data_IF_229480715172
#
_entry.id   IF_229480715172
#
_cell.length_a   1.000
_cell.length_b   1.000
_cell.length_c   1.000
_cell.angle_alpha   90.00
_cell.angle_beta   90.00
_cell.angle_gamma   90.00
#
_symmetry.space_group_name_H-M   'P 1'
#
loop_
_entity.id
_entity.type
_entity.pdbx_description
1 polymer ?
#
# COMPACT_ATOMS: atom_id res chain seq x y z
N UNK A 1 1.68 -26.02 -7.66
CA UNK A 1 2.47 -25.41 -8.83
C UNK A 1 1.69 -23.78 -9.16
N UNK A 2 0.92 -23.72 -8.06
CA UNK A 2 -0.18 -22.24 -8.29
C UNK A 2 -0.52 -21.78 -6.96
N UNK A 3 0.32 -21.50 -6.22
CA UNK A 3 0.12 -20.48 -4.82
C UNK A 3 0.58 -19.11 -5.07
N UNK A 4 0.23 -18.18 -5.69
CA UNK A 4 0.98 -17.02 -5.72
C UNK A 4 0.08 -16.06 -5.32
N UNK A 5 0.53 -15.63 -4.03
CA UNK A 5 -0.28 -14.27 -3.39
C UNK A 5 0.44 -14.52 -2.01
N UNK A 6 0.93 -12.86 -2.32
CA UNK A 6 0.82 -11.79 -0.78
C UNK A 6 0.49 -11.33 -0.29
N UNK A 7 -0.46 -10.06 -1.54
CA UNK A 7 -1.53 -9.42 -1.59
C UNK A 7 -2.15 -8.94 -2.66
N UNK A 8 -3.33 -8.91 -3.30
CA UNK A 8 -3.51 -8.46 -4.70
C UNK A 8 -4.42 -6.75 -4.40
N UNK A 9 -4.09 -6.37 -3.16
CA UNK A 9 -3.74 -4.82 -2.78
C UNK A 9 -5.61 -4.76 -2.42
N UNK A 10 -6.32 -3.65 -2.43
CA UNK A 10 -7.64 -3.48 -1.57
C UNK A 10 -8.88 -3.98 -2.80
N UNK A 11 -9.78 -5.11 -2.04
CA UNK A 11 -10.91 -5.32 -2.33
C UNK A 11 -11.27 -3.80 -3.07
N UNK A 12 -11.95 -4.33 -4.73
CA UNK A 12 -12.47 -3.43 -5.58
C UNK A 12 -14.05 -3.39 -5.55
N UNK A 13 -14.27 -4.06 -4.80
CA UNK A 13 -15.69 -4.42 -4.45
C UNK A 13 -16.10 -3.87 -2.47
N UNK A 14 -15.27 -3.32 -1.89
CA UNK A 14 -14.81 -2.77 -0.61
C UNK A 14 -14.94 -1.36 -0.99
N UNK A 15 -14.39 -1.01 -2.26
CA UNK A 15 -14.02 0.38 -2.43
C UNK A 15 -15.24 0.81 -3.11
N UNK A 16 -15.74 -0.14 -4.08
CA UNK A 16 -16.97 0.19 -5.02
C UNK A 16 -18.72 0.58 -3.70
N UNK A 17 -18.26 -0.24 -2.69
CA UNK A 17 -19.22 -0.08 -1.51
C UNK A 17 -19.08 1.59 -0.72
N UNK A 18 -18.06 1.73 -0.90
CA UNK A 18 -17.27 2.98 0.24
C UNK A 18 -18.03 4.45 -0.58
N UNK A 19 -17.59 3.97 -2.09
CA UNK A 19 -17.87 4.95 -2.98
C UNK A 19 -20.05 5.23 -3.09
N UNK A 20 -19.97 3.74 -3.19
CA UNK A 20 -21.86 4.19 -3.06
C UNK A 20 -22.73 4.60 -2.12
N UNK A 21 -21.68 4.50 -0.67
CA UNK A 21 -22.13 5.15 0.47
C UNK A 21 -21.84 6.47 0.76
N UNK A 22 -20.96 6.97 0.18
CA UNK A 22 -20.17 8.18 0.20
C UNK A 22 -21.37 9.08 -0.57
N UNK A 23 -21.81 8.16 -1.89
CA UNK A 23 -22.91 9.22 -2.91
C UNK A 23 -24.10 9.56 -2.44
N UNK A 24 -24.61 8.72 -1.32
CA UNK A 24 -25.65 9.22 -0.63
C UNK A 24 -26.02 10.20 0.33
N UNK A 25 -24.61 10.90 0.35
CA UNK A 25 -24.39 11.76 1.69
C UNK A 25 -24.49 13.14 0.51
N UNK A 26 -25.32 14.22 0.78
CA UNK A 26 -25.82 15.26 -0.39
C UNK A 26 -24.49 16.53 0.19
N UNK A 27 -24.59 16.38 1.05
CA UNK A 27 -23.63 17.65 1.64
C UNK A 27 -22.03 17.14 1.73
N UNK A 28 -20.92 18.03 0.81
CA UNK A 28 -19.73 18.37 1.17
C UNK A 28 -19.04 17.42 2.23
N UNK A 29 -19.47 18.63 3.68
CA UNK A 29 -18.93 18.58 4.15
C UNK A 29 -18.95 17.31 5.09
N UNK A 30 -20.27 16.71 5.26
CA UNK A 30 -20.39 15.85 6.27
C UNK A 30 -19.99 14.32 5.41
N UNK A 31 -20.02 14.19 3.90
CA UNK A 31 -19.26 13.00 3.29
C UNK A 31 -18.17 13.10 3.13
N UNK A 32 -17.05 14.01 3.34
CA UNK A 32 -15.73 14.63 3.84
C UNK A 32 -15.20 14.00 5.65
N UNK A 33 -16.07 13.95 6.24
CA UNK A 33 -16.00 13.61 7.44
C UNK A 33 -16.30 11.59 7.24
N UNK A 34 -17.22 11.99 6.52
CA UNK A 34 -17.55 9.65 6.73
C UNK A 34 -15.98 9.31 5.58
N UNK A 35 -16.11 9.73 4.48
CA UNK A 35 -14.73 9.51 3.89
C UNK A 35 -13.61 9.30 5.19
N UNK A 36 -12.90 10.33 5.47
CA UNK A 36 -11.90 10.53 6.63
C UNK A 36 -11.51 9.28 7.58
N UNK A 37 -12.84 9.33 8.49
CA UNK A 37 -13.50 8.04 9.73
C UNK A 37 -13.07 6.80 9.11
N UNK A 38 -13.55 6.55 7.29
CA UNK A 38 -13.21 5.39 6.60
C UNK A 38 -11.53 5.07 6.79
N UNK A 39 -11.08 6.05 6.02
CA UNK A 39 -9.26 6.16 5.57
C UNK A 39 -8.31 6.24 7.20
N UNK A 40 -9.03 6.85 8.23
CA UNK A 40 -8.35 6.13 9.57
C UNK A 40 -8.34 5.03 9.50
N UNK A 41 -9.85 4.37 9.55
CA UNK A 41 -9.99 3.04 10.56
C UNK A 41 -8.78 1.79 9.51
N UNK A 42 -8.52 1.94 8.14
CA UNK A 42 -8.17 1.64 7.46
C UNK A 42 -6.38 1.58 7.93
N UNK A 43 -6.42 2.90 8.05
CA UNK A 43 -5.00 3.19 8.72
C UNK A 43 -4.78 2.60 10.08
N UNK A 44 -5.01 2.65 10.89
CA UNK A 44 -5.27 2.10 12.37
C UNK A 44 -5.11 0.33 12.07
N UNK A 45 -5.89 0.17 11.31
CA UNK A 45 -5.25 -1.52 10.73
C UNK A 45 -4.15 -1.86 10.12
N UNK A 46 -3.44 -1.18 9.13
CA UNK A 46 -2.17 -1.48 8.84
C UNK A 46 -1.08 -0.99 9.37
N UNK A 47 -1.29 -0.01 10.31
CA UNK A 47 -0.52 0.56 11.23
C UNK A 47 -0.46 -0.09 12.66
N UNK A 48 -0.89 -1.47 12.60
CA UNK A 48 -1.20 -2.11 14.21
C UNK A 48 -0.45 -2.98 13.98
N UNK A 49 0.62 -3.12 12.90
CA UNK A 49 2.35 -4.15 13.00
C UNK A 49 3.04 -2.78 13.13
N UNK A 50 3.13 -1.11 13.02
CA UNK A 50 3.79 -0.63 13.66
C UNK A 50 4.13 -0.16 15.30
N UNK A 51 2.88 -0.42 15.53
CA UNK A 51 2.66 -0.34 17.14
C UNK A 51 2.76 -1.69 17.61
N UNK A 52 2.92 -2.77 17.01
CA UNK A 52 3.24 -4.47 17.54
C UNK A 52 4.90 -3.75 18.35
N UNK A 53 5.15 -4.35 19.77
CA UNK A 53 6.31 -4.27 20.59
C UNK A 53 7.12 -4.99 20.00
N UNK A 54 6.71 -6.16 19.37
CA UNK A 54 8.06 -7.46 18.81
C UNK A 54 7.89 -6.66 17.54
N UNK A 55 9.50 -7.25 16.76
CA UNK A 55 10.04 -7.23 15.27
C UNK A 55 8.63 -7.63 14.95
N UNK A 56 7.89 -7.27 13.60
CA UNK A 56 7.52 -7.65 12.75
C UNK A 56 8.42 -8.02 11.25
N UNK A 57 8.46 -8.92 10.50
CA UNK A 57 9.15 -9.41 9.50
C UNK A 57 7.96 -9.37 8.32
N UNK A 58 7.94 -8.92 7.44
CA UNK A 58 7.27 -9.08 6.16
C UNK A 58 8.47 -10.07 4.78
N UNK A 59 7.84 -11.41 4.85
CA UNK A 59 8.25 -12.05 3.74
C UNK A 59 7.36 -12.36 2.27
N UNK A 60 7.82 -11.87 1.38
CA UNK A 60 6.83 -10.96 0.40
C UNK A 60 7.36 -12.07 -0.90
N UNK A 61 6.21 -12.82 -1.05
CA UNK A 61 6.42 -13.85 -2.96
C UNK A 61 5.50 -13.53 -3.52
N UNK A 62 5.32 -13.40 -4.78
CA UNK A 62 4.71 -13.45 -5.77
C UNK A 62 4.50 -11.63 -5.94
N UNK A 63 3.11 -11.48 -5.79
CA UNK A 63 2.61 -9.64 -6.23
C UNK A 63 2.48 -9.28 -4.69
N UNK A 64 3.20 -8.25 -4.53
CA UNK A 64 2.79 -7.10 -3.58
C UNK A 64 2.39 -5.71 -3.97
N UNK A 65 0.65 -5.56 -4.23
CA UNK A 65 1.01 -4.63 -4.81
C UNK A 65 -0.22 -3.36 -3.86
N UNK A 66 -0.35 -2.07 -4.28
CA UNK A 66 -1.00 -1.22 -3.61
C UNK A 66 -1.04 -1.26 -1.94
N UNK A 67 -2.39 -1.78 -1.43
CA UNK A 67 -2.59 -2.10 0.12
C UNK A 67 -1.24 -3.08 0.42
N UNK A 68 -0.55 -3.84 0.01
CA UNK A 68 0.33 -5.20 0.07
C UNK A 68 1.43 -4.56 0.59
N UNK A 69 1.88 -3.32 -0.55
CA UNK A 69 3.24 -2.26 -0.14
C UNK A 69 2.84 -1.55 0.75
N UNK A 70 1.91 -0.88 1.16
CA UNK A 70 1.74 -0.05 2.63
C UNK A 70 1.84 -1.13 3.57
N UNK A 71 1.08 -2.18 3.89
CA UNK A 71 1.01 -3.13 4.78
C UNK A 71 2.95 -3.37 4.71
N UNK A 72 3.44 -4.15 3.96
CA UNK A 72 5.07 -4.26 3.78
C UNK A 72 6.22 -3.06 4.72
N UNK A 73 5.63 -1.91 4.28
CA UNK A 73 5.87 -0.83 4.30
C UNK A 73 6.09 -0.17 6.34
N UNK A 74 4.90 -0.88 7.19
CA UNK A 74 4.75 -0.81 8.03
C UNK A 74 5.60 -1.85 8.68
N UNK A 75 6.27 -2.92 7.93
CA UNK A 75 6.83 -3.70 9.06
C UNK A 75 8.58 -3.41 8.99
N UNK A 76 9.13 -3.52 10.22
CA UNK A 76 10.44 -3.60 10.24
C UNK A 76 11.12 -4.23 9.38
N UNK A 77 11.29 -5.67 9.05
CA UNK A 77 12.03 -5.85 7.85
C UNK A 77 11.09 -6.43 6.82
N UNK A 78 12.27 -6.45 5.57
CA UNK A 78 11.11 -7.04 4.62
C UNK A 78 12.18 -7.63 3.75
N UNK A 79 11.72 -9.16 3.20
CA UNK A 79 12.54 -9.61 2.42
C UNK A 79 11.20 -9.78 1.30
N UNK A 80 12.24 -10.31 0.21
CA UNK A 80 11.22 -10.98 -0.65
C UNK A 80 11.71 -12.43 -1.54
N UNK A 81 11.21 -13.28 -2.16
CA UNK A 81 11.68 -14.03 -3.38
C UNK A 81 11.99 -13.17 -4.49
N UNK A 82 12.50 -14.00 -5.37
CA UNK A 82 13.19 -13.33 -6.73
C UNK A 82 12.27 -12.95 -7.81
N UNK A 83 11.05 -13.83 -7.90
CA UNK A 83 9.96 -13.89 -8.37
C UNK A 83 8.91 -12.86 -8.21
N UNK A 84 9.13 -12.08 -6.65
CA UNK A 84 7.96 -11.03 -6.99
C UNK A 84 7.95 -10.03 -7.45
N UNK A 85 6.54 -9.13 -7.39
CA UNK A 85 6.21 -8.25 -8.48
C UNK A 85 5.62 -7.07 -7.66
N UNK A 86 6.25 -5.74 -7.73
CA UNK A 86 5.28 -4.59 -6.94
C UNK A 86 4.77 -3.59 -7.43
N UNK A 87 4.04 -2.93 -7.24
CA UNK A 87 3.10 -2.05 -7.97
C UNK A 87 3.06 -0.99 -6.43
N UNK A 88 2.64 0.19 -6.60
CA UNK A 88 1.80 0.80 -5.87
C UNK A 88 0.99 1.63 -6.99
N UNK A 89 -0.05 0.93 -6.82
CA UNK A 89 -1.29 0.96 -7.74
C UNK A 89 -2.57 1.79 -7.84
N UNK A 90 -2.37 2.79 -6.51
CA UNK A 90 -3.63 3.79 -6.36
C UNK A 90 -3.68 4.35 -7.21
N UNK A 91 -2.92 5.12 -7.83
CA UNK A 91 -2.95 6.71 -8.86
C UNK A 91 -3.76 5.52 -10.03
N UNK A 92 -3.91 4.44 -10.61
CA UNK A 92 -4.73 4.10 -11.84
C UNK A 92 -6.30 3.51 -11.31
N UNK A 93 -6.20 3.76 -9.93
CA UNK A 93 -7.83 3.90 -9.37
C UNK A 93 -8.52 5.28 -9.44
N UNK A 94 -7.25 6.17 -9.41
CA UNK A 94 -7.84 7.52 -8.94
C UNK A 94 -7.57 8.22 -7.99
N UNK A 95 -6.79 7.28 -7.26
CA UNK A 95 -6.60 7.91 -5.55
C UNK A 95 -4.80 8.24 -5.10
N UNK A 96 -4.49 8.72 -4.05
CA UNK A 96 -2.86 9.03 -4.00
C UNK A 96 -3.31 7.76 -2.62
N UNK A 97 -2.15 7.41 -2.73
CA UNK A 97 -1.78 6.04 -1.46
C UNK A 97 -1.81 6.94 0.00
N UNK A 98 -2.88 6.63 0.61
CA UNK A 98 -3.46 7.05 1.75
C UNK A 98 -2.96 6.84 3.05
N UNK A 99 -2.90 4.82 3.26
CA UNK A 99 -3.01 4.41 3.94
C UNK A 99 -1.76 4.15 4.87
N UNK A 100 -0.20 3.96 4.05
CA UNK A 100 1.28 3.97 4.49
C UNK A 100 2.19 3.89 4.09
N UNK A 101 2.29 3.75 2.28
CA UNK A 101 3.34 4.31 1.40
C UNK A 101 3.86 5.37 1.44
N UNK A 102 2.79 6.66 1.32
CA UNK A 102 3.59 8.09 0.86
C UNK A 102 3.57 8.76 2.28
N UNK A 103 3.39 8.29 3.60
CA UNK A 103 4.21 8.13 5.31
C UNK A 103 5.10 7.47 5.38
N UNK A 104 5.60 6.43 5.04
CA UNK A 104 6.57 6.03 5.60
C UNK A 104 7.81 5.98 4.82
N UNK A 105 7.40 5.41 3.28
CA UNK A 105 8.59 5.04 2.63
C UNK A 105 9.39 6.39 1.92
N UNK A 106 9.25 7.23 2.09
CA UNK A 106 9.61 8.44 1.66
C UNK A 106 10.95 8.87 3.18
N UNK A 107 10.95 7.76 4.20
CA UNK A 107 11.84 8.20 5.37
C UNK A 107 12.70 6.81 4.98
N UNK A 108 12.46 5.68 4.46
CA UNK A 108 13.10 4.28 4.46
C UNK A 108 13.66 4.05 3.41
N UNK A 109 13.12 4.72 1.90
CA UNK A 109 13.61 4.73 0.65
C UNK A 109 15.04 5.59 -0.04
N UNK A 110 15.64 5.06 -0.58
CA UNK A 110 17.11 5.59 -0.70
C UNK A 110 16.98 6.71 -2.11
N UNK A 111 16.70 5.82 -2.92
CA UNK A 111 16.24 6.45 -4.55
C UNK A 111 14.88 7.08 -4.71
N UNK A 112 14.97 8.29 -4.40
CA UNK A 112 13.92 8.83 -4.05
C UNK A 112 13.28 9.71 -5.46
N UNK A 113 13.88 9.71 -6.72
CA UNK A 113 13.82 9.86 -8.16
C UNK A 113 13.03 8.79 -8.59
N UNK A 114 13.40 7.47 -8.33
CA UNK A 114 12.89 6.26 -8.98
C UNK A 114 11.60 6.10 -7.78
N UNK A 115 11.30 6.37 -6.84
CA UNK A 115 9.99 5.67 -5.37
C UNK A 115 9.58 6.61 -6.34
N UNK A 116 9.32 7.77 -6.88
CA UNK A 116 8.41 9.04 -7.49
C UNK A 116 7.69 8.93 -8.35
N UNK A 117 8.69 8.07 -9.88
CA UNK A 117 8.33 7.35 -10.64
C UNK A 117 7.47 5.98 -10.80
N UNK A 118 7.74 5.11 -9.58
CA UNK A 118 7.18 4.04 -9.43
C UNK A 118 5.75 4.21 -8.74
N UNK A 119 4.68 6.01 -7.94
CA UNK A 119 4.21 6.23 -7.70
C UNK A 119 3.43 7.08 -8.14
N UNK A 120 3.90 7.50 -9.22
CA UNK A 120 3.17 8.08 -10.27
C UNK A 120 2.72 7.73 -11.44
N UNK A 121 3.45 6.09 -12.27
CA UNK A 121 2.95 5.49 -13.18
C UNK A 121 2.56 4.36 -12.78
N UNK A 122 2.34 3.70 -11.23
CA UNK A 122 1.93 2.91 -10.81
C UNK A 122 2.61 1.29 -11.71
N UNK A 123 3.61 2.32 -12.22
CA UNK A 123 4.01 0.30 -13.52
C UNK A 123 4.54 -0.81 -12.35
N UNK A 124 4.20 -1.82 -12.48
CA UNK A 124 4.94 -3.00 -12.07
C UNK A 124 6.64 -2.71 -11.57
N UNK A 125 7.36 -2.94 -10.65
CA UNK A 125 8.78 -3.24 -10.77
C UNK A 125 9.05 -4.62 -10.25
N UNK A 126 10.14 -4.96 -9.68
CA UNK A 126 11.08 -6.64 -9.68
C UNK A 126 11.50 -5.81 -8.19
N UNK A 127 11.92 -7.18 -8.10
CA UNK A 127 12.96 -7.43 -7.03
C UNK A 127 14.37 -6.66 -6.72
N UNK A 128 14.81 -6.64 -7.79
CA UNK A 128 16.33 -5.65 -7.78
C UNK A 128 15.87 -4.09 -7.85
N UNK A 129 15.10 -3.42 -8.73
CA UNK A 129 14.08 -1.87 -8.36
C UNK A 129 13.70 -1.72 -6.43
N UNK A 130 12.85 -3.06 -6.37
CA UNK A 130 12.44 -2.84 -4.83
C UNK A 130 14.21 -2.81 -4.27
N UNK A 131 15.07 -3.85 -4.32
CA UNK A 131 16.08 -3.33 -3.34
C UNK A 131 16.88 -2.33 -3.80
N UNK A 132 16.97 -1.92 -4.98
CA UNK A 132 17.52 -0.23 -5.28
C UNK A 132 16.87 0.72 -4.30
N UNK A 133 15.37 0.60 -4.57
CA UNK A 133 15.15 1.84 -3.97
C UNK A 133 14.62 2.01 -2.49
N UNK A 134 15.50 0.70 -1.56
CA UNK A 134 15.67 0.31 -0.16
C UNK A 134 14.16 -0.28 0.15
N UNK A 135 13.71 -0.92 -0.44
CA UNK A 135 11.85 -1.26 -0.18
C UNK A 135 12.62 -2.98 0.77
N UNK A 136 13.37 -3.53 0.06
CA UNK A 136 13.55 -4.66 0.73
C UNK A 136 14.93 -5.02 0.81
N UNK A 137 15.25 -5.72 1.68
CA UNK A 137 16.83 -6.76 2.18
C UNK A 137 17.65 -7.50 1.29
#
# INVERSE_FOLDING_TARGET
>A
MHDRFPSGGIDIKYLSNVAAESAEIDDIARKALHVRSMIQRTQESLRAVDKCEKPVIAAIHGYCIGAGVDLSACCDIRYSSRDTTFSIKEVDIGLAADVGTLQILPKLITDHSLFRELVLTSRTFDTNEAQQIGLIR
#
